data_IF_579085333170
#
_entry.id   IF_579085333170
#
_cell.length_a   1.000
_cell.length_b   1.000
_cell.length_c   1.000
_cell.angle_alpha   90.00
_cell.angle_beta   90.00
_cell.angle_gamma   90.00
#
_symmetry.space_group_name_H-M   'P 1'
#
loop_
_entity.id
_entity.type
_entity.pdbx_description
1 polymer ?
#
# COMPACT_ATOMS: atom_id res chain seq x y z
N UNK A 1 6.13 -29.46 -4.00
CA UNK A 1 4.88 -28.00 -3.26
C UNK A 1 4.30 -27.47 -2.59
N UNK A 2 5.72 -26.90 -1.57
CA UNK A 2 5.87 -26.09 -0.50
C UNK A 2 6.00 -24.87 -0.60
N UNK A 3 5.80 -24.41 -1.80
CA UNK A 3 5.78 -22.57 -2.21
C UNK A 3 4.72 -21.88 -2.29
N UNK A 4 3.99 -22.62 -3.50
CA UNK A 4 2.78 -21.92 -4.32
C UNK A 4 1.83 -21.06 -3.13
N UNK A 5 1.21 -22.48 -2.18
CA UNK A 5 0.21 -22.12 -1.09
C UNK A 5 0.05 -21.00 -0.89
N UNK A 6 1.59 -20.79 0.10
CA UNK A 6 2.35 -19.43 0.60
C UNK A 6 1.73 -17.84 0.06
N UNK A 7 2.15 -18.32 -1.40
CA UNK A 7 2.01 -17.01 -2.17
C UNK A 7 1.05 -16.93 -2.71
N UNK A 8 0.37 -18.21 -3.12
CA UNK A 8 -0.81 -17.57 -3.54
C UNK A 8 -2.45 -16.86 -1.84
N UNK A 9 -1.97 -17.70 -0.61
CA UNK A 9 -2.32 -16.77 0.41
C UNK A 9 -2.06 -15.51 1.30
N UNK A 10 -0.68 -15.13 0.57
CA UNK A 10 -0.16 -13.66 0.63
C UNK A 10 -0.84 -13.00 -0.15
N UNK A 11 -0.96 -13.03 -1.54
CA UNK A 11 -1.59 -12.18 -2.61
C UNK A 11 -2.71 -12.47 -2.65
N UNK A 12 -4.17 -13.31 -1.65
CA UNK A 12 -5.75 -12.98 -0.94
C UNK A 12 -5.43 -12.08 0.37
N UNK A 13 -4.65 -12.52 0.67
CA UNK A 13 -4.79 -11.34 2.54
C UNK A 13 -4.45 -9.73 1.83
N UNK A 14 -3.06 -9.85 0.82
CA UNK A 14 -2.50 -8.25 0.49
C UNK A 14 -3.88 -7.84 -0.40
N UNK A 15 -4.80 -8.05 -1.31
CA UNK A 15 -6.00 -8.02 -1.94
C UNK A 15 -6.81 -7.99 -0.89
N UNK A 16 -7.46 -8.53 0.00
CA UNK A 16 -8.07 -8.43 1.15
C UNK A 16 -8.64 -7.05 1.33
N UNK A 17 -6.87 -6.96 2.19
CA UNK A 17 -6.22 -5.42 3.23
C UNK A 17 -6.61 -4.27 2.42
N UNK A 18 -6.20 -4.67 0.78
CA UNK A 18 -6.71 -3.02 0.35
C UNK A 18 -7.69 -2.57 -0.04
N UNK A 19 -8.51 -3.84 -0.23
CA UNK A 19 -9.87 -3.57 -0.95
C UNK A 19 -10.99 -3.28 0.88
N UNK A 20 -10.19 -3.98 1.60
CA UNK A 20 -11.43 -3.49 3.37
C UNK A 20 -10.60 -2.89 4.28
N UNK A 21 -9.33 -2.55 4.62
CA UNK A 21 -8.56 -1.65 5.56
C UNK A 21 -8.25 -0.17 4.55
N UNK A 22 -7.75 -0.55 3.28
CA UNK A 22 -7.48 1.19 2.75
C UNK A 22 -8.28 1.29 2.10
N UNK A 23 -9.50 0.40 1.46
CA UNK A 23 -10.85 0.95 0.78
C UNK A 23 -10.17 1.35 -0.43
N UNK A 24 -9.18 1.05 -0.96
CA UNK A 24 -8.79 1.09 -2.29
C UNK A 24 -9.47 -0.45 -3.50
N UNK A 25 -10.18 -0.06 -4.42
CA UNK A 25 -11.20 -1.58 -5.02
C UNK A 25 -9.80 -1.50 -5.80
N UNK A 26 -9.37 -2.85 -6.04
CA UNK A 26 -8.34 -3.35 -6.73
C UNK A 26 -8.89 -4.26 -8.34
N UNK A 27 -10.39 -4.00 -8.44
CA UNK A 27 -10.67 -4.47 -9.46
C UNK A 27 -12.00 -3.64 -10.27
N UNK A 28 -11.84 -3.22 -11.29
CA UNK A 28 -12.73 -1.80 -11.81
C UNK A 28 -13.08 -0.62 -11.40
N UNK A 29 -11.45 -0.18 -10.80
CA UNK A 29 -11.15 0.78 -10.56
C UNK A 29 -9.81 1.77 -11.75
N UNK A 30 -10.58 2.69 -12.66
CA UNK A 30 -9.30 2.79 -13.74
C UNK A 30 -8.14 3.70 -13.33
N UNK A 31 -8.07 4.20 -12.02
CA UNK A 31 -7.18 4.95 -11.35
C UNK A 31 -6.13 3.53 -10.68
N UNK A 32 -7.04 2.87 -10.57
CA UNK A 32 -5.71 1.13 -9.51
C UNK A 32 -4.76 1.00 -10.74
N UNK A 33 -3.52 0.26 -10.81
CA UNK A 33 -2.95 -0.93 -11.31
C UNK A 33 -3.36 -1.42 -11.98
N UNK A 34 -3.19 -1.88 -13.50
CA UNK A 34 -3.94 -3.06 -14.38
C UNK A 34 -3.11 -4.32 -13.44
N UNK A 35 -3.62 -5.38 -13.95
CA UNK A 35 -3.80 -6.47 -13.46
C UNK A 35 -2.34 -6.99 -13.32
N UNK A 36 -1.44 -6.84 -14.00
CA UNK A 36 0.04 -7.22 -14.30
C UNK A 36 1.00 -6.38 -13.63
N UNK A 37 0.84 -5.14 -13.59
CA UNK A 37 1.13 -4.08 -12.52
C UNK A 37 0.87 -4.69 -11.15
N UNK A 38 0.17 -4.73 -10.97
CA UNK A 38 -0.53 -4.97 -9.53
C UNK A 38 -0.25 -6.14 -8.90
N UNK A 39 0.60 -7.03 -9.77
CA UNK A 39 0.71 -8.77 -9.61
C UNK A 39 2.00 -8.53 -9.07
N UNK A 40 2.84 -7.69 -10.20
CA UNK A 40 4.52 -7.16 -9.88
C UNK A 40 4.29 -6.70 -8.65
N UNK A 41 4.26 -5.72 -8.08
CA UNK A 41 3.90 -4.84 -6.74
C UNK A 41 3.66 -6.17 -5.64
N UNK A 42 3.00 -7.03 -5.55
CA UNK A 42 3.33 -7.87 -4.98
C UNK A 42 3.93 -9.04 -5.00
N UNK A 43 4.85 -8.59 -6.09
CA UNK A 43 5.91 -10.10 -6.10
C UNK A 43 6.93 -9.57 -5.94
N UNK A 44 7.25 -8.10 -5.95
CA UNK A 44 8.46 -7.06 -5.18
C UNK A 44 8.14 -7.23 -3.69
N UNK A 45 6.82 -6.73 -3.15
CA UNK A 45 6.54 -6.38 -2.03
C UNK A 45 7.23 -8.31 -1.02
N UNK A 46 6.82 -9.57 -1.71
CA UNK A 46 7.06 -10.81 -1.15
C UNK A 46 8.70 -11.19 -1.35
N UNK A 47 8.97 -11.15 -2.70
CA UNK A 47 10.10 -11.18 -2.87
C UNK A 47 11.73 -10.09 -1.44
N UNK A 48 10.96 -9.12 -1.34
CA UNK A 48 11.05 -7.96 -0.54
C UNK A 48 11.27 -8.89 1.14
N UNK A 49 10.74 -9.70 1.30
CA UNK A 49 10.08 -10.60 2.62
C UNK A 49 8.92 -9.87 3.32
N UNK A 50 8.47 -8.77 2.80
CA UNK A 50 6.94 -7.67 3.39
C UNK A 50 5.99 -9.50 4.30
N UNK A 51 5.45 -8.40 4.75
CA UNK A 51 4.50 -9.14 5.61
C UNK A 51 3.43 -9.05 5.04
N UNK A 52 2.22 -9.51 4.74
CA UNK A 52 0.99 -9.09 4.55
C UNK A 52 0.50 -7.74 4.82
N UNK A 53 0.65 -7.09 5.55
CA UNK A 53 0.36 -5.98 6.50
C UNK A 53 1.70 -4.76 5.62
N UNK A 54 2.45 -5.06 6.08
CA UNK A 54 3.53 -4.75 5.18
C UNK A 54 3.76 -4.40 3.11
N UNK A 55 3.44 -5.61 3.00
CA UNK A 55 2.59 -5.47 1.76
C UNK A 55 1.60 -4.50 1.07
N UNK A 56 0.68 -4.43 2.21
CA UNK A 56 -0.55 -3.99 1.96
C UNK A 56 -0.11 -2.41 1.63
N UNK A 57 0.37 -1.94 3.02
CA UNK A 57 0.96 -0.45 3.31
C UNK A 57 1.79 0.06 1.93
N UNK A 58 2.67 -1.29 1.52
CA UNK A 58 3.70 -0.68 0.76
C UNK A 58 2.86 -0.48 -0.71
N UNK A 59 2.16 -0.88 -1.23
CA UNK A 59 0.98 -0.60 -2.44
C UNK A 59 0.25 0.48 -2.17
N UNK A 60 -0.50 0.43 -1.19
CA UNK A 60 -1.53 2.14 -0.56
C UNK A 60 -0.25 3.04 -0.74
N UNK A 61 0.84 3.01 -0.32
CA UNK A 61 1.50 3.90 -0.60
C UNK A 61 1.78 4.60 -1.53
N UNK A 62 2.26 3.35 -2.71
CA UNK A 62 2.46 3.82 -4.01
C UNK A 62 1.30 4.19 -4.66
N UNK A 63 0.29 3.92 -4.67
CA UNK A 63 -1.23 4.14 -4.98
C UNK A 63 -1.25 5.78 -4.68
N UNK A 64 -1.18 6.04 -3.36
CA UNK A 64 -1.81 7.28 -2.71
C UNK A 64 -0.36 8.27 -3.27
N UNK A 65 0.60 8.31 -3.83
CA UNK A 65 1.69 8.88 -4.46
C UNK A 65 1.14 9.16 -5.95
N UNK A 66 0.91 8.09 -6.61
CA UNK A 66 -0.13 8.24 -8.00
C UNK A 66 -1.19 9.15 -7.33
N UNK A 67 -1.72 9.00 -6.59
CA UNK A 67 -2.94 9.61 -7.01
C UNK A 67 -2.75 11.26 -6.95
N UNK A 68 -2.01 11.48 -5.96
CA UNK A 68 -0.84 12.60 -5.53
C UNK A 68 -0.72 13.60 -6.61
N UNK A 69 0.06 12.93 -7.18
CA UNK A 69 0.57 12.95 -8.63
C UNK A 69 -0.16 13.14 -9.89
N UNK A 70 -1.30 12.86 -9.90
CA UNK A 70 -2.32 13.37 -10.72
C UNK A 70 -3.36 14.00 -10.43
N UNK A 71 -3.11 14.75 -9.04
CA UNK A 71 -4.37 15.70 -8.89
C UNK A 71 -5.45 15.07 -7.60
N UNK A 72 -5.51 13.71 -7.69
CA UNK A 72 -7.34 13.47 -6.88
C UNK A 72 -6.85 13.58 -5.61
N UNK A 73 -6.78 15.04 -5.03
CA UNK A 73 -6.74 15.45 -4.03
C UNK A 73 -7.43 14.75 -2.93
N UNK A 74 -8.86 15.00 -3.13
CA UNK A 74 -9.73 14.40 -1.91
C UNK A 74 -10.03 13.23 -1.74
N UNK A 75 -9.53 11.74 -2.37
CA UNK A 75 -9.06 10.52 -2.40
C UNK A 75 -7.93 10.25 -2.22
N UNK A 76 -7.35 10.73 -2.48
CA UNK A 76 -5.84 10.77 -2.01
C UNK A 76 -5.58 11.36 -0.38
N UNK A 77 -6.63 12.61 0.13
CA UNK A 77 -6.44 12.88 0.96
C UNK A 77 -7.24 11.82 2.86
N UNK A 78 -8.36 10.94 1.71
CA UNK A 78 -8.96 10.22 2.41
C UNK A 78 -8.36 8.72 2.72
N UNK A 79 -7.40 8.66 1.22
CA UNK A 79 -6.62 7.44 1.52
C UNK A 79 -5.52 7.49 2.65
N UNK A 80 -4.97 8.49 2.46
CA UNK A 80 -3.82 9.02 3.90
C UNK A 80 -4.14 9.09 5.23
N UNK A 81 -5.06 9.85 5.82
CA UNK A 81 -6.42 9.35 7.01
C UNK A 81 -5.84 8.25 7.46
N UNK A 82 -6.21 6.91 6.41
CA UNK A 82 -6.41 5.47 7.24
C UNK A 82 -5.22 4.90 6.87
N UNK A 83 -4.08 5.24 5.59
CA UNK A 83 -2.80 4.99 6.17
C UNK A 83 -2.09 5.22 7.68
N UNK A 84 -2.48 6.48 7.89
CA UNK A 84 -1.68 7.09 9.22
C UNK A 84 -2.65 5.76 10.58
N UNK A 85 -3.80 5.49 10.23
CA UNK A 85 -4.59 4.89 11.07
C UNK A 85 -3.83 3.66 11.76
N UNK A 86 -3.67 2.59 10.69
CA UNK A 86 -3.36 1.76 10.12
C UNK A 86 -1.69 1.57 10.73
N UNK A 87 -1.06 2.14 10.06
CA UNK A 87 0.16 2.50 10.60
C UNK A 87 0.23 2.67 11.94
N UNK A 88 -0.08 3.74 12.53
CA UNK A 88 -0.16 3.96 14.30
C UNK A 88 -0.71 2.35 14.50
N UNK A 89 -1.82 2.14 14.54
CA UNK A 89 -2.28 0.57 14.90
C UNK A 89 -0.86 -0.70 14.87
N UNK A 90 -0.77 -0.29 13.75
CA UNK A 90 0.39 -2.04 12.82
C UNK A 90 1.76 -1.59 13.67
N UNK A 91 2.43 -0.43 13.85
CA UNK A 91 3.50 0.16 14.80
C UNK A 91 3.58 -0.39 15.94
N UNK A 92 2.66 -0.49 16.83
CA UNK A 92 1.91 -0.37 18.50
C UNK A 92 2.10 -1.99 18.25
N UNK A 93 1.51 -2.80 17.66
CA UNK A 93 1.42 -4.00 17.61
C UNK A 93 2.43 -4.94 16.83
N UNK A 94 3.42 -4.09 16.44
CA UNK A 94 4.63 -5.17 15.66
C UNK A 94 4.75 -5.47 14.18
N UNK A 95 3.03 -5.10 13.60
CA UNK A 95 2.67 -5.83 12.28
C UNK A 95 3.82 -5.31 11.01
N UNK A 96 3.97 -3.60 11.25
CA UNK A 96 4.76 -3.24 10.42
C UNK A 96 5.61 -2.59 10.91
N UNK A 97 7.21 -2.81 10.30
CA UNK A 97 8.32 -2.45 11.14
C UNK A 97 8.72 -0.71 11.17
N UNK A 98 9.27 -0.32 12.02
CA UNK A 98 9.57 1.03 11.65
C UNK A 98 10.88 1.51 10.18
N UNK A 99 11.62 0.61 10.32
CA UNK A 99 12.39 0.56 9.25
C UNK A 99 11.52 1.24 7.75
N UNK A 100 10.49 0.26 7.53
CA UNK A 100 9.31 -0.09 6.48
C UNK A 100 8.78 1.26 6.67
N UNK A 101 8.15 1.48 7.62
CA UNK A 101 7.40 2.86 7.63
C UNK A 101 8.22 4.15 7.52
N UNK A 102 9.17 4.12 7.64
CA UNK A 102 10.14 5.17 7.69
C UNK A 102 10.84 5.69 6.15
N UNK A 103 10.53 4.33 5.49
CA UNK A 103 10.97 4.25 3.69
C UNK A 103 9.41 4.90 3.51
N UNK A 104 8.48 4.20 3.16
CA UNK A 104 7.20 4.86 3.55
C UNK A 104 6.64 6.04 3.50
N UNK A 105 7.11 6.33 4.83
CA UNK A 105 6.57 7.88 5.05
C UNK A 105 7.36 8.93 4.31
N UNK A 106 8.58 8.47 4.25
CA UNK A 106 9.21 9.52 3.10
C UNK A 106 9.25 9.79 1.96
N UNK A 107 8.26 8.62 1.22
CA UNK A 107 7.86 8.51 -0.48
C UNK A 107 6.33 9.82 -0.04
N UNK A 108 5.76 9.28 0.77
CA UNK A 108 4.89 10.01 1.74
C UNK A 108 4.94 11.93 1.37
N UNK A 109 6.02 11.70 1.90
CA UNK A 109 6.24 13.16 2.54
C UNK A 109 7.10 14.14 0.95
N UNK A 110 7.83 13.34 0.27
CA UNK A 110 8.58 13.80 -0.87
C UNK A 110 7.24 14.12 -2.23
N UNK A 111 5.88 12.75 -2.39
CA UNK A 111 5.21 13.18 -3.23
C UNK A 111 4.30 14.33 -2.62
N UNK A 112 3.74 14.59 -1.93
CA UNK A 112 3.40 15.83 -0.76
C UNK A 112 3.96 16.92 -1.31
N UNK A 113 5.39 17.30 -1.33
CA UNK A 113 6.38 18.40 -1.68
C UNK A 113 6.20 18.46 -2.30
N UNK A 114 6.28 17.68 -3.53
CA UNK A 114 6.08 17.84 -5.32
C UNK A 114 4.80 18.00 -5.79
N UNK A 115 3.88 17.98 -5.11
CA UNK A 115 2.64 18.24 -5.21
C UNK A 115 2.00 19.65 -5.08
N UNK A 116 3.18 20.20 -3.94
CA UNK A 116 2.60 21.73 -3.14
C UNK A 116 1.64 21.21 -2.21
N UNK A 117 1.07 20.06 -1.68
CA UNK A 117 0.40 19.51 -0.58
C UNK A 117 1.00 19.50 0.85
N UNK A 118 0.95 20.71 1.50
CA UNK A 118 1.61 20.61 2.56
C UNK A 118 0.27 20.46 3.84
#
# INVERSE_FOLDING_TARGET
>A
MFGFGKRKKYNGTVDTKLNNEYQIATRDNPRFPGALAYLELIDNAWKAKMSEDEGALYIATLYYCGLIKHGFHPESSSLHSRIQSIVALGLSKGLISQERWAKFSGAIQKANSEAGVA
#
